data_IF_478009928132
#
_entry.id   IF_478009928132
#
_cell.length_a   1.000
_cell.length_b   1.000
_cell.length_c   1.000
_cell.angle_alpha   90.00
_cell.angle_beta   90.00
_cell.angle_gamma   90.00
#
_symmetry.space_group_name_H-M   'P 1'
#
loop_
_entity.id
_entity.type
_entity.pdbx_description
1 polymer ?
#
# COMPACT_ATOMS: atom_id res chain seq x y z
N UNK A 1 -12.82 -53.58 -35.65
CA UNK A 1 -12.49 -51.92 -36.00
C UNK A 1 -11.50 -50.91 -34.96
N UNK A 2 -10.72 -50.30 -35.49
CA UNK A 2 -9.48 -49.94 -34.69
C UNK A 2 -9.63 -49.20 -32.91
N UNK A 3 -9.04 -49.32 -32.53
CA UNK A 3 -7.60 -49.22 -31.88
C UNK A 3 -7.07 -48.01 -32.36
N UNK A 4 -6.44 -47.40 -31.39
CA UNK A 4 -5.59 -46.33 -31.24
C UNK A 4 -5.85 -44.86 -31.23
N UNK A 5 -5.20 -44.34 -30.39
CA UNK A 5 -4.91 -42.89 -30.34
C UNK A 5 -4.52 -42.22 -28.72
N UNK A 6 -2.65 -42.73 -28.15
CA UNK A 6 -1.64 -42.36 -27.93
C UNK A 6 -1.92 -41.09 -27.16
N UNK A 7 -1.15 -41.58 -26.04
CA UNK A 7 -0.46 -40.75 -25.04
C UNK A 7 0.83 -39.77 -25.62
N UNK A 8 0.63 -38.99 -25.65
CA UNK A 8 1.66 -37.75 -25.98
C UNK A 8 2.36 -36.88 -24.43
N UNK A 9 3.46 -37.55 -23.88
CA UNK A 9 4.19 -37.10 -23.17
C UNK A 9 4.54 -35.40 -23.38
N UNK A 10 4.45 -34.57 -22.79
CA UNK A 10 5.39 -33.18 -23.17
C UNK A 10 6.37 -32.99 -22.74
N UNK A 11 7.56 -32.69 -23.35
CA UNK A 11 8.63 -32.60 -22.29
C UNK A 11 8.46 -30.95 -21.46
N UNK A 12 9.08 -31.33 -20.14
CA UNK A 12 9.71 -30.29 -19.38
C UNK A 12 10.89 -29.37 -19.82
N UNK A 13 10.74 -28.32 -20.16
CA UNK A 13 11.83 -27.24 -21.09
C UNK A 13 11.73 -26.25 -19.23
N UNK A 14 12.62 -26.16 -18.56
CA UNK A 14 13.13 -25.44 -17.12
C UNK A 14 14.44 -24.06 -18.14
N UNK A 15 14.19 -22.88 -18.64
CA UNK A 15 14.83 -22.19 -18.96
C UNK A 15 15.13 -21.31 -17.47
N UNK A 16 16.68 -21.99 -17.17
CA UNK A 16 16.97 -21.16 -16.00
C UNK A 16 18.04 -20.23 -16.71
N UNK A 17 17.57 -18.77 -16.66
CA UNK A 17 18.71 -17.34 -17.20
C UNK A 17 19.27 -17.07 -15.94
N UNK A 18 20.22 -18.00 -15.63
CA UNK A 18 21.74 -17.36 -14.87
C UNK A 18 22.63 -16.12 -15.67
N UNK A 19 22.42 -15.03 -15.06
CA UNK A 19 23.43 -13.85 -14.92
C UNK A 19 24.58 -14.09 -14.56
N UNK A 20 25.74 -14.30 -15.36
CA UNK A 20 27.15 -14.66 -14.74
C UNK A 20 28.05 -13.11 -15.13
N UNK A 21 27.66 -12.36 -13.76
CA UNK A 21 29.28 -11.45 -14.23
C UNK A 21 30.65 -11.78 -13.68
N UNK A 22 30.91 -11.60 -14.95
CA UNK A 22 32.64 -11.57 -14.69
C UNK A 22 33.48 -11.22 -15.67
N UNK A 23 33.67 -10.28 -15.85
CA UNK A 23 34.74 -9.67 -16.60
C UNK A 23 36.05 -9.41 -15.76
N UNK A 24 37.33 -9.66 -15.86
CA UNK A 24 38.27 -9.30 -14.91
C UNK A 24 39.23 -8.01 -15.59
N UNK A 25 39.93 -7.39 -15.21
CA UNK A 25 40.70 -6.38 -15.52
C UNK A 25 41.92 -6.58 -15.74
N UNK A 26 42.25 -5.88 -16.94
CA UNK A 26 43.38 -6.21 -17.46
C UNK A 26 44.51 -4.97 -16.48
N UNK A 27 46.20 -5.56 -16.25
CA UNK A 27 47.15 -5.34 -15.93
C UNK A 27 47.99 -4.36 -17.04
N UNK A 28 48.32 -3.45 -16.58
CA UNK A 28 49.26 -2.48 -17.72
C UNK A 28 50.50 -1.74 -17.10
N UNK A 29 51.70 -2.53 -17.58
CA UNK A 29 52.95 -2.04 -16.53
C UNK A 29 53.11 -1.32 -17.66
N UNK A 30 54.21 0.03 -17.68
CA UNK A 30 54.59 0.44 -19.08
C UNK A 30 55.57 2.00 -18.26
N UNK A 31 56.40 2.32 -18.12
CA UNK A 31 57.16 3.16 -17.65
C UNK A 31 56.74 4.45 -18.45
N UNK A 32 57.19 6.16 -17.64
CA UNK A 32 56.80 6.74 -18.06
C UNK A 32 57.87 7.65 -19.00
N UNK A 33 57.82 8.56 -20.04
CA UNK A 33 57.93 9.44 -21.05
C UNK A 33 57.24 10.73 -21.56
N UNK A 34 57.43 11.22 -21.15
CA UNK A 34 57.05 12.89 -21.16
C UNK A 34 57.08 13.52 -22.60
N UNK A 35 56.03 13.64 -23.41
CA UNK A 35 56.04 14.67 -24.34
C UNK A 35 54.58 15.13 -24.29
N UNK A 36 54.79 16.44 -25.15
CA UNK A 36 53.82 17.62 -24.71
C UNK A 36 53.35 17.74 -25.81
N UNK A 37 51.78 17.46 -26.50
CA UNK A 37 51.20 17.87 -27.77
C UNK A 37 49.54 18.66 -26.61
N UNK A 38 49.40 19.57 -27.05
CA UNK A 38 47.45 19.89 -26.68
C UNK A 38 46.49 19.23 -27.03
N UNK A 39 45.78 19.04 -26.14
CA UNK A 39 44.42 18.58 -26.55
C UNK A 39 43.46 19.27 -25.81
N UNK A 40 42.36 19.65 -25.84
CA UNK A 40 41.56 21.12 -25.91
C UNK A 40 40.45 19.93 -24.79
N UNK A 41 40.40 20.60 -23.41
CA UNK A 41 39.23 20.22 -22.41
C UNK A 41 38.09 20.19 -22.95
N UNK A 42 37.28 19.49 -23.56
CA UNK A 42 36.22 19.33 -23.40
C UNK A 42 35.45 19.06 -22.54
N UNK A 43 34.80 20.74 -21.48
CA UNK A 43 34.56 20.59 -20.21
C UNK A 43 33.92 19.52 -20.05
N UNK A 44 33.30 17.94 -19.64
CA UNK A 44 32.20 17.79 -18.97
C UNK A 44 31.54 18.38 -17.82
N UNK A 45 30.79 19.13 -18.30
CA UNK A 45 29.95 19.94 -17.56
C UNK A 45 29.02 18.61 -16.27
N UNK A 46 29.70 17.91 -15.29
CA UNK A 46 28.65 17.37 -14.29
C UNK A 46 27.67 18.24 -14.06
N UNK A 47 26.57 17.97 -14.92
CA UNK A 47 25.40 18.27 -13.69
C UNK A 47 24.73 17.67 -12.74
N UNK A 48 25.39 19.00 -11.65
CA UNK A 48 25.28 18.19 -10.14
C UNK A 48 23.74 18.85 -10.12
N UNK A 49 22.74 17.68 -10.29
CA UNK A 49 21.32 18.06 -10.00
C UNK A 49 21.16 18.47 -8.24
N UNK A 50 21.14 19.87 -8.20
CA UNK A 50 21.33 20.42 -6.88
C UNK A 50 19.65 19.63 -6.78
N UNK A 51 18.87 18.88 -5.66
CA UNK A 51 17.53 18.92 -5.06
C UNK A 51 16.87 20.61 -5.49
N UNK A 52 16.10 20.20 -6.17
CA UNK A 52 15.10 21.71 -5.98
C UNK A 52 14.89 21.75 -4.68
N UNK A 53 15.26 23.05 -3.83
CA UNK A 53 14.15 23.01 -2.53
C UNK A 53 13.10 22.73 -3.08
N UNK A 54 12.27 21.81 -2.65
CA UNK A 54 10.82 21.92 -2.22
C UNK A 54 9.99 22.57 -1.45
N UNK A 55 9.62 23.41 -2.23
CA UNK A 55 8.77 24.49 -2.02
C UNK A 55 8.47 24.14 -0.66
N UNK A 56 8.28 24.63 0.77
CA UNK A 56 7.30 23.76 1.24
C UNK A 56 6.07 24.57 1.54
N UNK A 57 5.22 24.40 0.51
CA UNK A 57 3.66 23.62 0.78
C UNK A 57 3.29 23.01 1.68
N UNK A 58 2.82 23.97 2.99
CA UNK A 58 2.83 24.28 4.50
C UNK A 58 2.03 22.53 4.25
N UNK A 59 2.99 22.05 4.53
CA UNK A 59 2.50 20.29 4.97
C UNK A 59 1.66 19.72 5.34
N UNK A 60 0.45 19.18 4.78
CA UNK A 60 -0.78 19.13 5.15
C UNK A 60 -0.49 17.88 6.37
N UNK A 61 -1.73 17.72 7.47
CA UNK A 61 -1.38 17.30 8.80
C UNK A 61 -1.70 15.82 7.92
N UNK A 62 -1.05 14.66 8.93
CA UNK A 62 -1.20 12.73 8.20
C UNK A 62 -2.50 12.85 7.47
N UNK A 63 -3.95 13.49 8.42
CA UNK A 63 -5.09 13.10 8.47
C UNK A 63 -5.55 14.27 7.61
N UNK A 64 -4.87 14.75 7.00
CA UNK A 64 -5.49 15.84 5.80
C UNK A 64 -6.02 16.50 5.96
N UNK A 65 -6.98 17.43 4.75
CA UNK A 65 -8.37 18.35 5.62
C UNK A 65 -9.67 17.95 5.41
N UNK A 66 -10.43 17.55 6.67
CA UNK A 66 -11.62 17.58 6.29
C UNK A 66 -12.29 18.19 5.56
N UNK A 67 -13.60 17.26 5.05
CA UNK A 67 -14.21 17.85 4.09
C UNK A 67 -14.01 18.69 2.79
N UNK A 68 -13.03 18.12 2.30
CA UNK A 68 -12.13 18.37 0.93
C UNK A 68 -12.09 17.55 0.43
N UNK A 69 -11.36 18.14 -1.05
CA UNK A 69 -10.69 16.59 -1.76
C UNK A 69 -9.52 16.23 -1.03
N UNK A 70 -9.18 16.46 -0.13
CA UNK A 70 -7.74 16.24 0.64
C UNK A 70 -8.11 15.53 1.68
N UNK A 71 -9.27 15.18 2.39
CA UNK A 71 -9.84 14.38 3.07
C UNK A 71 -8.98 12.91 3.28
N UNK A 72 -8.97 12.41 4.60
CA UNK A 72 -8.31 11.04 4.63
C UNK A 72 -8.98 10.30 5.81
N UNK A 73 -8.72 8.95 5.24
CA UNK A 73 -9.13 7.51 6.00
C UNK A 73 -8.32 6.95 6.54
N UNK A 74 -8.14 6.40 7.69
CA UNK A 74 -7.59 5.18 7.74
C UNK A 74 -8.45 4.01 7.32
N UNK A 75 -7.34 2.90 6.87
CA UNK A 75 -8.12 1.44 6.57
C UNK A 75 -7.28 0.55 6.60
N UNK A 76 -7.86 -0.47 7.12
CA UNK A 76 -7.13 -1.74 7.70
C UNK A 76 -7.20 -3.83 6.62
N UNK A 77 -6.83 -4.00 6.78
CA UNK A 77 -7.01 -5.31 6.04
C UNK A 77 -6.39 -5.87 7.11
N UNK A 78 -7.49 -6.59 7.98
CA UNK A 78 -7.62 -7.54 8.89
C UNK A 78 -6.78 -8.67 8.31
N UNK A 79 -6.43 -9.80 9.83
CA UNK A 79 -5.43 -10.93 9.65
C UNK A 79 -6.21 -11.86 8.38
N UNK A 80 -7.62 -11.72 8.90
CA UNK A 80 -8.49 -12.77 7.68
C UNK A 80 -8.54 -11.94 6.27
N UNK A 81 -8.15 -11.21 5.87
CA UNK A 81 -8.14 -10.74 4.69
C UNK A 81 -6.75 -11.00 3.78
N UNK A 82 -5.65 -10.75 4.77
CA UNK A 82 -4.54 -11.06 4.62
C UNK A 82 -4.47 -12.66 4.20
N UNK A 83 -4.51 -13.60 4.94
CA UNK A 83 -4.62 -14.83 5.03
C UNK A 83 -5.36 -15.43 3.88
N UNK A 84 -6.69 -14.93 3.38
CA UNK A 84 -7.16 -14.83 2.11
C UNK A 84 -6.54 -14.29 0.48
N UNK A 85 -5.65 -14.05 0.63
CA UNK A 85 -5.98 -13.41 -0.34
C UNK A 85 -6.15 -11.78 -0.84
N UNK A 86 -6.95 -11.32 -0.13
CA UNK A 86 -7.95 -10.22 -0.66
C UNK A 86 -7.41 -9.20 -0.62
N UNK A 87 -5.90 -8.46 -0.10
CA UNK A 87 -5.23 -7.42 -0.08
C UNK A 87 -5.54 -6.34 -1.52
N UNK A 88 -5.34 -7.46 -2.23
CA UNK A 88 -5.11 -6.54 -3.92
C UNK A 88 -6.43 -6.25 -4.26
N UNK A 89 -7.34 -7.10 -4.00
CA UNK A 89 -8.95 -7.09 -4.69
C UNK A 89 -9.16 -5.59 -3.69
N UNK A 90 -8.95 -5.34 -2.53
CA UNK A 90 -9.49 -4.19 -1.58
C UNK A 90 -8.91 -3.32 -2.00
N UNK A 91 -7.43 -2.68 -1.89
CA UNK A 91 -6.71 -1.68 -2.94
C UNK A 91 -7.31 -1.29 -4.18
N UNK A 92 -7.91 -2.26 -4.82
CA UNK A 92 -7.95 -2.13 -6.24
C UNK A 92 -9.45 -1.52 -6.16
N UNK A 93 -10.35 -1.45 -5.69
CA UNK A 93 -11.36 -0.52 -5.63
C UNK A 93 -11.55 0.27 -5.10
N UNK A 94 -10.64 1.00 -4.11
CA UNK A 94 -10.07 1.88 -3.86
C UNK A 94 -9.76 3.27 -5.07
N UNK A 95 -8.45 2.31 -5.69
CA UNK A 95 -7.96 2.66 -6.71
C UNK A 95 -9.23 3.17 -8.22
N UNK A 96 -10.28 2.29 -8.45
CA UNK A 96 -11.33 2.43 -9.63
C UNK A 96 -12.40 3.19 -8.81
N UNK A 97 -12.35 3.42 -7.98
CA UNK A 97 -13.08 4.16 -7.56
C UNK A 97 -12.93 5.73 -7.82
N UNK A 98 -11.43 6.18 -8.16
CA UNK A 98 -10.68 7.03 -8.00
C UNK A 98 -9.70 7.36 -6.74
N UNK A 99 -10.13 6.93 -5.94
CA UNK A 99 -9.22 7.68 -4.38
C UNK A 99 -7.53 7.40 -4.53
N UNK A 100 -7.18 8.53 -3.90
CA UNK A 100 -5.63 8.45 -3.86
C UNK A 100 -4.92 7.65 -2.34
N UNK A 101 -3.54 7.00 -2.93
CA UNK A 101 -3.27 5.83 -2.15
C UNK A 101 -2.08 6.76 -1.49
N UNK A 102 -2.14 7.13 -0.26
CA UNK A 102 -0.90 8.13 -0.05
C UNK A 102 -0.42 7.55 1.29
N UNK A 103 -0.52 6.42 1.45
CA UNK A 103 -0.03 5.47 2.64
C UNK A 103 -0.61 4.14 2.55
N UNK A 104 0.93 3.27 2.67
CA UNK A 104 0.73 1.98 2.80
C UNK A 104 1.72 1.18 3.73
N UNK A 105 1.58 0.19 4.39
CA UNK A 105 2.51 -0.66 5.20
C UNK A 105 2.11 -2.07 5.81
N UNK A 106 2.69 -3.06 5.54
CA UNK A 106 2.50 -4.57 5.96
C UNK A 106 2.65 -4.30 7.67
N UNK A 107 2.41 -4.58 8.83
CA UNK A 107 2.82 -4.47 9.91
C UNK A 107 2.12 -5.95 10.43
N UNK A 108 2.98 -6.15 11.42
CA UNK A 108 2.04 -7.54 12.69
C UNK A 108 1.69 -6.77 13.78
N UNK A 109 0.64 -6.04 14.44
CA UNK A 109 0.45 -5.54 15.27
C UNK A 109 0.34 -5.55 16.70
N UNK A 110 1.10 -5.33 17.66
CA UNK A 110 0.93 -6.04 18.89
C UNK A 110 -0.49 -5.46 19.37
N UNK A 111 -0.01 -6.87 20.62
CA UNK A 111 -1.30 -6.56 21.32
C UNK A 111 -1.90 -5.13 22.46
N UNK A 112 -0.86 -4.77 22.48
CA UNK A 112 -0.83 -3.18 22.96
C UNK A 112 -1.10 -1.80 21.59
N UNK A 113 -1.05 -2.14 20.45
CA UNK A 113 -1.36 -1.46 19.51
C UNK A 113 -2.73 -1.66 18.88
N UNK A 114 -3.22 -2.97 19.24
CA UNK A 114 -4.25 -3.24 18.88
C UNK A 114 -5.60 -2.74 19.97
N UNK A 115 -4.75 -2.95 21.72
CA UNK A 115 -6.11 -2.28 22.54
C UNK A 115 -6.15 -0.69 22.31
N UNK A 116 -4.81 0.18 21.88
CA UNK A 116 -5.10 1.48 21.95
C UNK A 116 -5.72 2.09 20.49
N UNK A 117 -5.64 1.21 19.22
CA UNK A 117 -6.72 0.71 18.35
C UNK A 117 -8.19 0.82 18.74
N UNK A 118 -8.41 -0.31 19.66
CA UNK A 118 -9.84 -0.19 19.97
C UNK A 118 -9.98 -0.03 21.42
N UNK A 119 -9.62 1.32 21.67
CA UNK A 119 -9.84 1.87 22.84
C UNK A 119 -11.20 1.90 23.62
N UNK A 120 -12.30 2.88 22.72
CA UNK A 120 -13.49 2.82 22.74
C UNK A 120 -14.17 1.92 23.23
N UNK A 121 -14.15 0.13 22.29
CA UNK A 121 -14.37 -0.68 22.83
C UNK A 121 -13.73 -1.79 23.72
N UNK A 122 -12.94 -1.00 25.07
CA UNK A 122 -12.50 -1.89 25.73
C UNK A 122 -13.79 -2.44 27.13
N UNK A 123 -14.76 -1.84 26.96
CA UNK A 123 -15.69 -2.01 27.93
C UNK A 123 -16.89 -3.40 27.44
N UNK A 124 -16.65 -3.78 26.35
CA UNK A 124 -17.18 -4.68 25.23
C UNK A 124 -16.61 -5.79 25.97
N UNK A 125 -17.57 -7.22 26.19
CA UNK A 125 -17.81 -8.22 26.24
C UNK A 125 -16.46 -8.94 25.01
N UNK A 126 -16.64 -8.65 24.10
CA UNK A 126 -16.10 -8.86 22.98
C UNK A 126 -14.57 -8.27 22.82
N UNK A 127 -13.95 -7.46 23.88
CA UNK A 127 -12.45 -6.73 23.35
C UNK A 127 -11.36 -7.64 23.56
N UNK A 128 -11.50 -8.64 24.72
CA UNK A 128 -10.70 -9.45 24.32
C UNK A 128 -10.30 -10.29 23.48
N UNK A 129 -11.37 -10.74 22.63
CA UNK A 129 -11.36 -11.81 21.44
C UNK A 129 -10.81 -10.96 20.16
N UNK A 130 -11.20 -9.49 20.28
CA UNK A 130 -10.99 -8.69 19.37
C UNK A 130 -9.11 -8.32 18.99
N UNK A 131 -8.86 -7.96 20.34
CA UNK A 131 -7.45 -7.44 20.59
C UNK A 131 -6.76 -8.38 20.04
N UNK A 132 -6.90 -9.59 20.65
CA UNK A 132 -6.24 -11.05 20.45
C UNK A 132 -6.26 -11.53 18.88
N UNK A 133 -7.50 -11.08 18.06
CA UNK A 133 -7.50 -11.65 16.48
C UNK A 133 -6.68 -10.52 15.90
N UNK A 134 -6.93 -8.96 16.38
CA UNK A 134 -6.11 -8.10 15.61
C UNK A 134 -4.60 -8.02 15.65
N UNK A 135 -4.25 -8.84 17.01
CA UNK A 135 -2.86 -9.08 17.26
C UNK A 135 -1.96 -10.47 16.76
N UNK A 136 -2.99 -11.33 15.86
CA UNK A 136 -2.86 -13.13 15.53
C UNK A 136 -2.14 -12.74 14.10
N UNK A 137 -1.64 -12.33 13.49
CA UNK A 137 -1.25 -12.01 12.19
C UNK A 137 -1.13 -10.58 11.55
N UNK A 138 -0.37 -10.83 10.08
CA UNK A 138 -0.25 -9.17 9.46
C UNK A 138 -1.22 -8.76 9.06
N UNK A 139 -1.81 -7.31 9.27
CA UNK A 139 -2.50 -6.17 9.03
C UNK A 139 -1.94 -5.67 7.71
N UNK A 140 -2.33 -5.04 6.82
CA UNK A 140 -2.23 -3.79 5.54
C UNK A 140 -2.54 -2.92 6.45
N UNK A 141 -2.15 -1.88 6.78
CA UNK A 141 -2.36 -0.34 6.75
C UNK A 141 -2.51 0.58 5.77
N UNK A 142 -3.72 1.39 5.46
CA UNK A 142 -3.52 2.54 4.37
C UNK A 142 -4.05 3.29 4.51
N UNK A 143 -3.78 4.06 4.03
CA UNK A 143 -4.30 6.01 4.45
C UNK A 143 -4.62 6.38 2.53
N UNK A 144 -6.19 6.63 2.51
CA UNK A 144 -6.75 6.65 1.43
C UNK A 144 -7.25 8.31 1.64
N UNK A 145 -6.83 8.66 0.61
CA UNK A 145 -7.31 10.56 0.54
C UNK A 145 -8.51 10.88 -0.68
N UNK A 146 -8.85 11.58 -0.50
CA UNK A 146 -9.90 12.06 -1.54
C UNK A 146 -11.89 12.42 -0.71
N UNK A 147 -12.30 13.26 -1.63
CA UNK A 147 -13.68 14.08 -1.27
C UNK A 147 -14.69 12.94 -0.56
N UNK A 148 -14.72 13.22 0.46
CA UNK A 148 -15.75 12.27 1.66
C UNK A 148 -15.69 10.96 1.84
N UNK A 149 -13.63 10.55 1.62
CA UNK A 149 -13.32 9.35 1.94
C UNK A 149 -13.99 8.67 3.15
N UNK A 150 -14.28 9.33 3.96
CA UNK A 150 -14.78 8.63 5.34
C UNK A 150 -15.78 7.77 5.08
N UNK A 151 -16.59 8.75 4.94
CA UNK A 151 -18.45 8.28 4.45
C UNK A 151 -18.48 7.54 3.35
N UNK A 152 -17.96 7.76 2.65
CA UNK A 152 -17.81 6.53 1.10
C UNK A 152 -17.07 5.44 1.76
N UNK A 153 -16.08 5.55 1.50
CA UNK A 153 -15.40 4.28 2.34
C UNK A 153 -15.84 2.89 3.01
N UNK A 154 -16.79 3.63 3.82
CA UNK A 154 -17.43 2.70 4.98
C UNK A 154 -18.78 2.31 4.04
N UNK A 155 -19.34 2.96 3.24
CA UNK A 155 -20.20 2.38 2.04
C UNK A 155 -19.67 1.41 0.94
N UNK A 156 -18.34 1.89 0.77
CA UNK A 156 -17.89 0.61 -0.36
C UNK A 156 -17.41 -0.80 0.99
N UNK A 157 -17.04 -0.31 1.81
CA UNK A 157 -16.37 -1.45 3.24
C UNK A 157 -17.84 -2.39 3.24
N UNK A 158 -19.03 -1.94 3.24
CA UNK A 158 -20.33 -2.39 3.77
C UNK A 158 -20.54 -2.26 4.92
N UNK A 159 -21.42 -2.85 5.99
CA UNK A 159 -22.19 -2.76 7.22
C UNK A 159 -20.86 -3.69 7.98
N UNK A 160 -21.13 -3.23 9.28
CA UNK A 160 -20.16 -4.03 10.29
C UNK A 160 -20.26 -5.69 10.27
N UNK A 161 -21.46 -6.32 10.44
CA UNK A 161 -21.99 -7.21 9.62
C UNK A 161 -22.45 -7.48 8.48
N UNK A 162 -21.22 -8.73 7.87
CA UNK A 162 -21.32 -9.28 5.93
C UNK A 162 -22.51 -9.51 5.89
N UNK A 163 -23.42 -10.26 6.93
CA UNK A 163 -24.82 -11.06 6.51
C UNK A 163 -25.68 -9.53 6.37
N UNK A 164 -25.85 -8.41 6.80
CA UNK A 164 -25.94 -7.27 6.78
C UNK A 164 -25.57 -6.16 5.39
N UNK A 165 -24.44 -7.23 5.26
CA UNK A 165 -23.86 -5.67 3.59
C UNK A 165 -24.36 -6.46 2.69
N UNK A 166 -24.57 -5.33 1.80
CA UNK A 166 -25.29 -5.49 0.08
C UNK A 166 -24.29 -6.13 -0.34
N UNK A 167 -24.66 -7.07 -1.70
CA UNK A 167 -23.68 -7.37 -2.84
C UNK A 167 -23.50 -5.89 -3.52
N UNK A 168 -21.79 -6.60 -3.78
CA UNK A 168 -20.72 -5.40 -4.46
C UNK A 168 -20.32 -4.23 -3.21
N UNK A 169 -20.74 -4.29 -2.02
CA UNK A 169 -19.54 -3.73 -1.02
C UNK A 169 -18.83 -5.22 -0.75
N UNK A 170 -17.27 -4.84 -0.18
CA UNK A 170 -16.31 -5.53 0.38
C UNK A 170 -16.84 -6.64 1.28
N UNK A 171 -17.42 -6.41 2.37
CA UNK A 171 -17.91 -7.09 3.05
C UNK A 171 -19.01 -8.21 2.97
N UNK A 172 -19.98 -7.57 2.28
CA UNK A 172 -20.85 -8.45 1.21
C UNK A 172 -20.27 -9.50 0.22
N UNK A 173 -19.74 -9.23 -0.68
CA UNK A 173 -19.09 -10.06 -1.56
C UNK A 173 -17.84 -11.06 -0.90
N UNK A 174 -17.17 -10.52 -0.10
CA UNK A 174 -15.88 -11.26 0.77
C UNK A 174 -16.38 -12.20 2.14
N UNK A 175 -17.18 -11.79 3.47
CA UNK A 175 -17.26 -12.23 4.16
C UNK A 175 -18.78 -12.67 4.46
N UNK A 176 -18.73 -13.53 5.78
CA UNK A 176 -19.71 -14.18 6.70
C UNK A 176 -20.06 -13.89 7.63
N UNK A 177 -18.42 -14.28 8.58
CA UNK A 177 -19.05 -14.30 10.13
C UNK A 177 -18.38 -12.47 10.46
N UNK A 178 -19.32 -12.05 12.01
CA UNK A 178 -19.17 -10.68 11.90
C UNK A 178 -17.41 -10.40 12.91
N UNK A 179 -16.97 -11.56 13.41
CA UNK A 179 -15.46 -11.45 14.06
C UNK A 179 -14.62 -11.62 12.76
N UNK A 180 -14.99 -11.80 11.16
CA UNK A 180 -13.99 -12.17 10.76
C UNK A 180 -14.85 -11.14 9.14
N UNK A 181 -14.42 -10.13 9.32
CA UNK A 181 -15.40 -9.06 8.33
C UNK A 181 -14.06 -8.49 7.75
N UNK A 182 -12.89 -9.01 7.70
CA UNK A 182 -11.76 -8.70 6.57
C UNK A 182 -11.52 -7.61 6.62
N UNK A 183 -12.17 -5.88 6.81
CA UNK A 183 -11.35 -5.24 6.79
C UNK A 183 -12.03 -3.87 8.12
N UNK A 184 -11.33 -3.24 8.15
CA UNK A 184 -11.41 -1.81 9.14
C UNK A 184 -11.57 -0.57 8.24
N UNK A 185 -12.36 0.72 8.72
CA UNK A 185 -12.20 1.63 8.09
C UNK A 185 -12.91 2.51 9.11
N UNK A 186 -12.10 3.83 8.85
CA UNK A 186 -12.51 5.10 10.60
C UNK A 186 -13.89 5.30 10.05
N UNK A 187 -14.41 5.81 11.03
CA UNK A 187 -15.80 5.91 11.10
C UNK A 187 -16.57 7.94 11.60
N UNK A 188 -15.76 8.62 11.40
CA UNK A 188 -15.70 9.85 11.50
C UNK A 188 -14.45 10.54 11.01
N UNK A 189 -14.71 11.85 11.27
CA UNK A 189 -13.24 12.74 10.90
C UNK A 189 -11.73 12.57 12.41
N UNK A 190 -12.33 12.60 13.20
CA UNK A 190 -11.77 12.56 14.66
C UNK A 190 -11.13 11.15 14.64
N UNK A 191 -12.01 10.40 14.41
CA UNK A 191 -11.06 8.93 14.56
C UNK A 191 -10.28 8.46 13.26
N UNK A 192 -10.54 8.91 12.20
CA UNK A 192 -9.32 9.12 10.99
C UNK A 192 -8.36 9.65 11.67
N UNK A 193 -8.00 10.94 12.49
CA UNK A 193 -7.16 11.88 12.79
C UNK A 193 -6.06 10.94 13.52
N UNK A 194 -7.14 10.08 14.74
CA UNK A 194 -5.99 9.39 15.49
C UNK A 194 -5.61 8.28 15.81
N UNK A 195 -6.06 7.52 14.49
CA UNK A 195 -6.37 5.93 13.94
C UNK A 195 -4.81 6.61 13.21
N UNK A 196 -4.88 7.65 11.92
CA UNK A 196 -3.46 8.07 10.87
C UNK A 196 -2.37 8.50 11.80
N UNK A 197 -2.69 9.18 12.85
CA UNK A 197 -1.77 9.28 13.85
C UNK A 197 -0.38 8.57 14.26
N UNK A 198 -1.94 7.63 14.99
CA UNK A 198 -0.92 6.13 15.52
C UNK A 198 -0.73 4.79 14.65
N UNK A 199 -0.96 5.25 13.36
CA UNK A 199 -0.73 3.79 12.35
C UNK A 199 0.67 4.81 11.14
N UNK A 200 0.51 5.70 10.88
CA UNK A 200 1.72 6.38 10.51
C UNK A 200 2.08 7.31 10.75
N UNK A 201 2.71 7.53 11.87
CA UNK A 201 3.48 8.54 12.44
C UNK A 201 4.66 9.33 11.63
N UNK A 202 5.18 8.34 11.06
CA UNK A 202 6.58 8.79 9.83
C UNK A 202 5.43 9.77 8.89
N UNK A 203 4.23 10.10 9.28
CA UNK A 203 3.59 10.49 7.23
C UNK A 203 3.51 9.67 6.76
N UNK A 204 2.66 10.33 5.36
CA UNK A 204 2.48 9.79 4.49
C UNK A 204 3.09 10.42 3.00
N UNK A 205 2.78 10.26 1.77
CA UNK A 205 3.07 10.64 0.88
C UNK A 205 2.59 11.75 0.11
N UNK A 206 2.87 12.69 -0.39
CA UNK A 206 2.29 13.77 -0.99
C UNK A 206 2.30 13.58 -2.16
N UNK A 207 1.65 14.00 -2.82
CA UNK A 207 1.59 13.96 -4.43
C UNK A 207 0.64 13.98 -5.50
N UNK A 208 0.39 14.71 -6.75
CA UNK A 208 -0.64 14.79 -7.46
C UNK A 208 -1.05 13.65 -8.36
N UNK A 209 -1.72 13.48 -8.36
CA UNK A 209 -2.64 12.19 -9.85
C UNK A 209 -2.52 13.05 -11.02
N UNK A 210 -2.15 12.23 -12.02
CA UNK A 210 -2.23 12.98 -13.34
C UNK A 210 -3.82 12.81 -14.00
N UNK A 211 -4.57 12.28 -13.28
CA UNK A 211 -5.90 12.10 -13.70
C UNK A 211 -7.05 12.78 -12.42
N UNK A 212 -6.41 13.96 -11.82
CA UNK A 212 -7.21 14.35 -10.53
C UNK A 212 -8.28 15.15 -11.19
N UNK A 213 -7.91 15.96 -12.30
CA UNK A 213 -9.08 17.08 -13.19
C UNK A 213 -10.05 16.14 -14.17
N UNK A 214 -9.81 14.62 -14.37
CA UNK A 214 -11.01 13.95 -14.46
C UNK A 214 -12.00 13.39 -14.02
N UNK A 215 -11.18 13.34 -12.52
CA UNK A 215 -12.02 12.87 -11.42
C UNK A 215 -12.81 14.01 -10.01
N UNK A 216 -12.43 15.47 -10.22
CA UNK A 216 -13.08 16.49 -9.09
C UNK A 216 -12.90 17.49 -10.13
N UNK A 217 -14.26 18.31 -10.35
CA UNK A 217 -14.55 19.64 -10.76
C UNK A 217 -13.47 20.66 -10.50
#
# INVERSE_FOLDING_TARGET
MFSRFARLARPTAKAARGFASRAAAPAVSGTATRLAAGVIFAGTAAATFAPSAVADCGSLPVYGAPGTNQERTFLACKPDAVQRGLVGDIIARFEKRGYKLVGLKMVWPTKEMAQNHYADLSKKPFFPGLVNFFSSGPIVCMCWEGKDIIKQGRQMLGETQPLASKPGSIRGDYSIDLGRNICHGSDSPEAAEQELKMWFPEGVSDYTKAVDSWIYE
#
